data_IF_397624801960
#
_entry.id   IF_397624801960
#
_cell.length_a   1.000
_cell.length_b   1.000
_cell.length_c   1.000
_cell.angle_alpha   90.00
_cell.angle_beta   90.00
_cell.angle_gamma   90.00
#
_symmetry.space_group_name_H-M   'P 1'
#
loop_
_entity.id
_entity.type
_entity.pdbx_description
1 polymer ?
#
# COMPACT_ATOMS: atom_id res chain seq x y z
N UNK A 1 -4.00 5.38 20.20
CA UNK A 1 -3.64 4.16 18.76
C UNK A 1 -2.55 4.56 18.38
N UNK A 2 -2.65 3.12 17.35
CA UNK A 2 -1.34 3.24 16.95
C UNK A 2 -1.18 4.21 15.67
N UNK A 3 -0.10 4.49 15.03
CA UNK A 3 -0.06 5.78 13.75
C UNK A 3 -0.53 5.18 12.37
N UNK A 4 -1.19 5.45 11.54
CA UNK A 4 -1.51 4.80 10.23
C UNK A 4 -0.84 5.88 9.71
N UNK A 5 0.20 5.01 8.58
CA UNK A 5 1.00 5.50 7.34
C UNK A 5 0.15 4.70 6.06
N UNK A 6 -0.79 5.68 5.82
CA UNK A 6 -1.35 5.66 4.40
C UNK A 6 -0.84 5.62 3.01
N UNK A 7 -0.23 4.89 2.55
CA UNK A 7 -0.14 4.90 0.67
C UNK A 7 -0.96 4.89 -0.47
N UNK A 8 -1.50 5.60 -0.58
CA UNK A 8 -2.42 6.12 -1.91
C UNK A 8 -1.78 6.03 -2.93
N UNK A 9 -2.26 4.80 -3.96
CA UNK A 9 -1.79 4.35 -5.36
C UNK A 9 -0.48 3.53 -5.57
N UNK A 10 -0.71 2.37 -5.53
CA UNK A 10 0.26 1.32 -5.51
C UNK A 10 1.06 0.95 -7.01
N UNK A 11 0.86 2.05 -7.69
CA UNK A 11 1.14 1.82 -9.18
C UNK A 11 2.95 1.80 -9.39
N UNK A 12 3.32 2.53 -10.52
CA UNK A 12 4.76 2.61 -10.76
C UNK A 12 5.54 3.46 -9.64
N UNK A 13 4.78 4.38 -8.79
CA UNK A 13 5.70 5.32 -7.56
C UNK A 13 5.26 4.62 -6.63
N UNK A 14 4.13 3.90 -6.37
CA UNK A 14 3.40 3.70 -5.20
C UNK A 14 4.50 1.60 -4.57
N UNK A 15 4.42 1.19 -5.76
CA UNK A 15 5.15 -0.23 -5.79
C UNK A 15 6.78 0.25 -4.94
N UNK A 16 7.14 1.23 -6.02
CA UNK A 16 9.05 1.54 -6.11
C UNK A 16 8.78 1.75 -4.03
N UNK A 17 8.31 2.47 -3.90
CA UNK A 17 8.48 3.40 -2.42
C UNK A 17 7.78 2.20 -1.60
N UNK A 18 7.30 1.17 -1.80
CA UNK A 18 6.11 0.05 -0.60
C UNK A 18 7.85 -0.51 -0.05
N UNK A 19 8.68 -1.17 -1.03
CA UNK A 19 9.94 -1.79 -0.57
C UNK A 19 10.42 -1.00 0.73
N UNK A 20 11.23 0.03 0.31
CA UNK A 20 11.62 1.08 1.22
C UNK A 20 10.93 1.07 2.78
N UNK A 21 9.36 1.39 2.32
CA UNK A 21 8.71 1.96 3.26
C UNK A 21 8.54 0.66 4.09
N UNK A 22 7.93 -0.70 3.54
CA UNK A 22 7.82 -1.84 4.77
C UNK A 22 9.39 -2.02 5.19
N UNK A 23 10.66 -2.05 4.77
CA UNK A 23 11.69 -1.94 5.55
C UNK A 23 11.94 -1.27 7.00
N UNK A 24 11.19 -0.24 6.45
CA UNK A 24 11.53 1.33 7.10
C UNK A 24 10.47 0.81 8.86
N UNK A 25 9.42 0.65 8.26
CA UNK A 25 8.44 0.23 9.49
C UNK A 25 8.28 -0.89 10.27
N UNK A 26 9.06 -2.03 9.54
CA UNK A 26 9.23 -3.21 10.32
C UNK A 26 10.09 -3.17 10.99
N UNK A 27 11.00 -2.12 10.85
CA UNK A 27 12.44 -2.10 11.83
C UNK A 27 11.99 -0.82 13.19
N UNK A 28 10.57 -0.39 12.85
CA UNK A 28 10.53 0.46 14.25
C UNK A 28 10.27 -0.09 15.16
N UNK A 29 10.45 0.07 16.87
CA UNK A 29 10.01 -0.22 17.79
C UNK A 29 8.48 -0.36 18.35
N UNK A 30 8.14 -1.46 18.77
CA UNK A 30 6.47 -1.43 18.97
C UNK A 30 6.47 0.03 20.14
N UNK A 31 4.89 0.68 19.62
CA UNK A 31 3.62 -0.30 18.82
C UNK A 31 4.86 0.19 17.06
N UNK A 32 4.04 -0.74 16.45
CA UNK A 32 4.57 -0.44 15.20
C UNK A 32 2.97 0.26 14.21
N UNK A 33 3.11 1.20 13.26
CA UNK A 33 2.09 1.96 12.66
C UNK A 33 1.45 0.81 11.77
N UNK A 34 0.16 0.76 11.75
CA UNK A 34 -0.69 0.49 10.80
C UNK A 34 -0.32 0.48 9.59
N UNK A 35 0.06 -0.25 8.52
CA UNK A 35 -0.04 0.62 7.10
C UNK A 35 -1.50 0.36 6.16
N UNK A 36 -1.85 1.18 5.96
CA UNK A 36 -2.52 1.21 5.27
C UNK A 36 -2.63 1.28 3.54
N UNK A 37 -2.87 0.24 2.30
CA UNK A 37 -2.42 0.16 1.36
C UNK A 37 -3.60 0.45 0.23
N UNK A 38 -3.31 1.37 -0.91
CA UNK A 38 -4.79 2.23 -1.45
C UNK A 38 -4.72 2.12 -3.02
N UNK A 39 -5.23 0.85 -3.54
CA UNK A 39 -5.31 1.20 -4.90
C UNK A 39 -6.33 0.28 -5.56
N UNK A 40 -7.20 1.07 -6.51
CA UNK A 40 -8.18 0.35 -7.59
C UNK A 40 -8.26 -0.71 -8.62
N UNK A 41 -6.79 -0.80 -9.15
CA UNK A 41 -6.26 -1.62 -10.09
C UNK A 41 -5.53 -3.02 -9.55
N UNK A 42 -6.24 -3.65 -10.80
CA UNK A 42 -4.98 -4.67 -10.56
C UNK A 42 -3.72 -4.68 -11.38
N UNK A 43 -2.81 -5.82 -11.47
CA UNK A 43 -1.68 -5.89 -11.67
C UNK A 43 -1.83 -6.26 -13.92
N UNK A 44 -1.23 -5.84 -14.86
CA UNK A 44 -1.16 -6.21 -15.69
C UNK A 44 0.31 -6.35 -16.53
N UNK A 45 0.01 -6.71 -17.80
CA UNK A 45 0.98 -7.39 -18.42
C UNK A 45 1.93 -6.18 -18.22
N UNK A 46 1.39 -4.93 -18.67
CA UNK A 46 2.29 -3.62 -19.32
C UNK A 46 2.75 -3.18 -17.89
N UNK A 47 2.85 -3.71 -16.55
CA UNK A 47 3.15 -3.36 -15.34
C UNK A 47 4.48 -3.73 -15.32
N UNK A 48 4.46 -5.00 -15.26
CA UNK A 48 5.81 -6.14 -14.96
C UNK A 48 7.51 -4.82 -15.54
N UNK A 49 7.34 -4.18 -16.29
CA UNK A 49 8.69 -3.43 -16.97
C UNK A 49 8.99 -2.37 -15.79
N UNK A 50 8.02 -1.62 -14.94
CA UNK A 50 8.22 -0.74 -14.17
C UNK A 50 7.73 -0.50 -12.49
N UNK A 51 6.95 -1.75 -12.49
CA UNK A 51 6.30 -1.59 -11.06
C UNK A 51 6.95 -3.09 -10.49
N UNK A 52 6.79 -2.89 -8.96
CA UNK A 52 6.91 -4.37 -8.15
C UNK A 52 5.95 -5.34 -8.38
N UNK A 53 5.90 -5.74 -9.36
CA UNK A 53 4.59 -7.04 -9.91
C UNK A 53 6.07 -8.09 -9.99
N UNK A 54 5.33 -9.38 -9.73
CA UNK A 54 6.26 -10.70 -10.81
C UNK A 54 4.78 -10.85 -11.75
N UNK A 55 4.77 -11.92 -12.34
CA UNK A 55 4.13 -12.87 -13.00
C UNK A 55 3.05 -13.57 -12.51
N UNK A 56 3.10 -13.92 -11.40
CA UNK A 56 2.08 -14.50 -10.58
C UNK A 56 1.08 -13.47 -9.99
N UNK A 57 1.58 -12.06 -9.98
CA UNK A 57 0.53 -11.34 -9.63
C UNK A 57 -0.52 -10.38 -10.31
N UNK A 58 -0.34 -10.68 -11.81
CA UNK A 58 -1.36 -10.83 -12.45
C UNK A 58 -2.86 -10.87 -12.37
N UNK A 59 -3.82 -9.92 -12.69
CA UNK A 59 -4.95 -9.94 -12.18
C UNK A 59 -5.63 -9.56 -10.77
N UNK A 60 -4.24 -9.96 -10.02
CA UNK A 60 -4.78 -9.38 -8.52
C UNK A 60 -5.02 -7.70 -8.10
N UNK A 61 -5.64 -7.51 -7.47
CA UNK A 61 -5.40 -6.02 -7.00
C UNK A 61 -3.81 -5.83 -6.48
N UNK A 62 -3.90 -4.40 -6.89
CA UNK A 62 -1.99 -4.14 -6.57
C UNK A 62 -1.66 -3.95 -5.31
N UNK A 63 -2.28 -3.42 -4.20
CA UNK A 63 -2.62 -2.92 -3.25
C UNK A 63 -2.57 -4.76 -2.10
N UNK A 64 -3.24 -5.31 -2.63
CA UNK A 64 -3.29 -6.62 -2.35
C UNK A 64 -1.62 -7.68 -2.40
N UNK A 65 -1.37 -7.26 -3.58
CA UNK A 65 -0.46 -7.94 -3.82
C UNK A 65 0.58 -7.52 -2.97
N UNK A 66 1.34 -6.51 -3.25
CA UNK A 66 2.40 -5.73 -1.73
C UNK A 66 1.74 -5.92 -0.46
N UNK A 67 0.41 -5.72 -0.50
CA UNK A 67 0.24 -6.33 1.34
C UNK A 67 0.68 -7.62 1.77
N UNK A 68 0.70 -8.46 1.10
CA UNK A 68 1.24 -10.27 1.18
C UNK A 68 2.65 -9.60 1.37
N UNK A 69 3.37 -8.73 0.94
CA UNK A 69 4.97 -8.76 1.09
C UNK A 69 5.33 -7.44 2.28
N UNK A 70 4.16 -6.68 2.19
CA UNK A 70 4.21 -6.15 4.12
C UNK A 70 3.74 -7.01 5.01
N UNK A 71 2.61 -7.77 5.23
CA UNK A 71 2.57 -8.92 5.91
C UNK A 71 3.68 -9.68 6.23
N UNK A 72 4.33 -10.47 5.10
CA UNK A 72 5.55 -11.51 5.64
C UNK A 72 6.54 -10.88 6.39
N UNK A 73 6.49 -9.20 6.08
CA UNK A 73 7.72 -8.33 7.41
C UNK A 73 7.38 -8.41 8.30
N UNK A 74 5.63 -9.01 9.26
CA UNK A 74 5.71 -9.06 10.25
C UNK A 74 4.55 -7.35 10.30
N UNK A 75 4.22 -6.65 9.27
CA UNK A 75 3.32 -5.37 9.49
C UNK A 75 2.15 -5.64 9.74
N UNK A 76 1.27 -5.45 10.75
CA UNK A 76 0.13 -5.16 10.61
C UNK A 76 -0.08 -4.28 8.80
N UNK A 77 -1.69 -4.76 8.40
CA UNK A 77 -1.87 -3.98 7.01
C UNK A 77 -3.03 -4.10 6.73
N UNK A 78 -3.76 -3.27 6.79
CA UNK A 78 -5.08 -2.66 5.71
C UNK A 78 -4.99 -2.67 4.04
N UNK A 79 -5.86 -2.98 3.81
CA UNK A 79 -5.74 -3.37 2.55
C UNK A 79 -7.57 -2.25 1.72
N UNK A 80 -7.22 -1.08 1.11
CA UNK A 80 -8.58 -0.37 0.58
C UNK A 80 -7.72 -1.06 -1.34
N UNK A 81 -9.38 -1.65 -1.54
CA UNK A 81 -9.06 -1.92 -2.66
C UNK A 81 -10.33 -1.32 -4.16
N UNK A 82 -10.02 0.39 -3.72
CA UNK A 82 -10.73 0.91 -4.15
C UNK A 82 -9.79 2.40 -4.95
N UNK A 83 -10.63 2.85 -5.41
CA UNK A 83 -10.31 4.40 -6.07
C UNK A 83 -10.40 5.31 -4.98
N UNK A 84 -9.68 5.93 -4.17
CA UNK A 84 -9.65 7.50 -3.53
C UNK A 84 -10.70 8.32 -4.57
N UNK A 85 -11.95 8.65 -4.01
CA UNK A 85 -12.65 9.60 -4.68
C UNK A 85 -13.21 10.88 -3.48
N UNK A 86 -13.83 12.28 -4.14
CA UNK A 86 -14.23 13.08 -3.26
C UNK A 86 -15.48 12.28 -2.09
N UNK A 87 -15.82 11.00 -2.67
CA UNK A 87 -17.30 10.64 -2.04
C UNK A 87 -16.36 9.50 -0.47
N UNK A 88 -15.46 9.40 -0.97
CA UNK A 88 -14.46 8.25 -0.09
C UNK A 88 -13.64 8.43 1.08
N UNK A 89 -13.16 10.09 0.61
CA UNK A 89 -11.39 9.88 0.84
C UNK A 89 -11.82 10.07 2.42
N UNK A 90 -12.97 10.18 3.79
CA UNK A 90 -12.87 10.70 4.57
C UNK A 90 -13.32 9.27 5.39
N UNK A 91 -13.40 8.13 4.02
CA UNK A 91 -13.41 6.72 5.05
C UNK A 91 -11.86 6.44 5.09
N UNK A 92 -11.49 6.84 4.03
CA UNK A 92 -9.85 6.37 3.68
C UNK A 92 -9.22 6.87 4.37
N UNK A 93 -8.50 8.24 4.61
CA UNK A 93 -7.68 9.02 5.38
C UNK A 93 -8.67 9.63 6.39
N UNK A 94 -7.83 9.56 7.93
CA UNK A 94 -8.11 9.79 9.33
C UNK A 94 -7.19 11.34 9.61
N UNK A 95 -8.07 11.67 10.65
CA UNK A 95 -7.02 12.71 11.44
C UNK A 95 -5.71 11.73 11.76
N UNK A 96 -4.67 12.83 11.61
CA UNK A 96 -3.38 12.00 11.80
C UNK A 96 -2.98 11.21 11.19
N UNK A 97 -3.42 10.63 9.90
CA UNK A 97 -2.61 9.73 8.97
C UNK A 97 -1.47 10.61 8.69
N UNK A 98 -0.69 9.67 8.60
CA UNK A 98 0.48 9.95 7.27
C UNK A 98 0.70 9.46 6.09
N UNK A 99 0.04 10.72 4.86
CA UNK A 99 -0.41 10.03 3.98
C UNK A 99 0.98 10.28 2.53
N UNK A 100 1.21 9.07 2.42
CA UNK A 100 1.66 9.24 1.03
C UNK A 100 1.04 8.78 -0.50
N UNK A 101 1.12 10.25 -1.21
CA UNK A 101 0.08 10.13 -2.41
C UNK A 101 1.09 9.78 -3.93
N UNK A 102 0.63 8.71 -4.36
CA UNK A 102 1.38 8.48 -5.38
C UNK A 102 0.52 7.94 -6.59
N UNK A 103 -0.42 8.74 -6.47
CA UNK A 103 -1.70 8.31 -8.06
C UNK A 103 -0.52 9.01 -9.45
#
# INVERSE_FOLDING_TARGET
>A
MAERVVLIGCGGIGSQLAGPLVRYLSRRPEPRPLLVLVDGDAFEAGNLTRQACAGGDLGTNKAEALARVARSAGLAVQVVAEFVTGANVGHVVRERDLVLLAV
#
